data_IF_178141814480
#
_entry.id   IF_178141814480
#
_cell.length_a   1.000
_cell.length_b   1.000
_cell.length_c   1.000
_cell.angle_alpha   90.00
_cell.angle_beta   90.00
_cell.angle_gamma   90.00
#
_symmetry.space_group_name_H-M   'P 1'
#
loop_
_entity.id
_entity.type
_entity.pdbx_description
1 polymer ?
#
# COMPACT_ATOMS: atom_id res chain seq x y z
N UNK A 1 34.41 -37.09 -15.52
CA UNK A 1 32.85 -37.25 -14.84
C UNK A 1 32.41 -37.24 -13.23
N UNK A 2 32.20 -36.85 -12.60
CA UNK A 2 30.84 -36.04 -12.90
C UNK A 2 30.48 -34.89 -11.85
N UNK A 3 30.19 -33.55 -12.06
CA UNK A 3 30.15 -32.47 -11.20
C UNK A 3 28.71 -32.56 -10.56
N UNK A 4 28.72 -33.10 -9.32
CA UNK A 4 27.67 -33.18 -8.21
C UNK A 4 26.60 -31.41 -8.28
N UNK A 5 25.51 -31.25 -9.17
CA UNK A 5 24.62 -30.39 -8.80
C UNK A 5 23.62 -30.27 -7.76
N UNK A 6 24.44 -29.60 -6.89
CA UNK A 6 23.76 -29.04 -5.96
C UNK A 6 22.72 -28.32 -5.86
N UNK A 7 21.65 -29.25 -5.78
CA UNK A 7 19.94 -28.65 -6.13
C UNK A 7 19.89 -28.31 -4.82
N UNK A 8 19.99 -27.32 -3.88
CA UNK A 8 19.41 -26.59 -3.06
C UNK A 8 18.29 -25.88 -3.32
N UNK A 9 16.78 -26.15 -3.69
CA UNK A 9 15.78 -25.90 -3.44
C UNK A 9 15.31 -26.47 -2.21
N UNK A 10 15.75 -24.89 -0.90
CA UNK A 10 15.31 -25.02 0.00
C UNK A 10 14.07 -24.92 0.61
N UNK A 11 13.55 -26.07 0.41
CA UNK A 11 12.05 -25.73 0.89
C UNK A 11 11.95 -25.02 1.72
N UNK A 12 11.15 -24.29 1.98
CA UNK A 12 11.22 -23.20 3.48
C UNK A 12 9.85 -24.43 4.05
N UNK A 13 9.85 -25.01 5.35
CA UNK A 13 8.72 -25.74 6.41
C UNK A 13 7.84 -24.32 6.69
N UNK A 14 6.98 -24.41 6.16
CA UNK A 14 5.69 -23.52 6.67
C UNK A 14 5.24 -24.48 7.94
N UNK A 15 4.98 -23.50 9.21
CA UNK A 15 4.28 -24.22 10.30
C UNK A 15 2.85 -24.16 9.88
N UNK A 16 2.24 -25.64 10.31
CA UNK A 16 0.70 -26.37 9.81
C UNK A 16 0.29 -25.71 10.53
N UNK A 17 0.40 -23.91 11.22
CA UNK A 17 -1.56 -23.74 12.25
C UNK A 17 -0.45 -22.14 12.09
N UNK A 18 -0.25 -21.65 10.97
CA UNK A 18 0.54 -20.04 10.19
C UNK A 18 -1.21 -19.55 10.31
N UNK A 19 -1.34 -18.38 10.39
CA UNK A 19 -2.57 -17.43 9.84
C UNK A 19 -1.91 -16.90 8.50
N UNK A 20 -3.41 -16.76 7.62
CA UNK A 20 -3.06 -16.60 6.08
C UNK A 20 -2.40 -15.58 6.23
N UNK A 21 -2.52 -14.15 6.81
CA UNK A 21 -1.37 -13.23 6.57
C UNK A 21 -0.05 -13.90 6.95
N UNK A 22 0.54 -14.42 7.65
CA UNK A 22 1.88 -14.49 8.15
C UNK A 22 2.48 -15.96 6.84
N UNK A 23 1.60 -16.00 5.97
CA UNK A 23 2.16 -17.31 4.83
C UNK A 23 2.26 -15.98 3.22
N UNK A 24 1.50 -14.88 3.54
CA UNK A 24 1.67 -13.63 2.54
C UNK A 24 2.63 -12.90 2.93
N UNK A 25 2.85 -13.12 3.98
CA UNK A 25 3.99 -12.03 4.54
C UNK A 25 5.56 -12.84 4.14
N UNK A 26 5.69 -14.31 4.55
CA UNK A 26 6.65 -14.85 4.28
C UNK A 26 6.70 -14.80 2.76
N UNK A 27 5.31 -15.26 1.82
CA UNK A 27 5.65 -14.74 0.43
C UNK A 27 6.36 -13.64 0.12
N UNK A 28 5.86 -12.45 0.58
CA UNK A 28 6.38 -11.10 -0.16
C UNK A 28 7.73 -10.59 0.52
N UNK A 29 8.24 -11.44 2.39
CA UNK A 29 9.78 -11.72 2.46
C UNK A 29 10.75 -12.38 1.49
N UNK A 30 9.86 -13.33 1.29
CA UNK A 30 10.97 -14.28 0.02
C UNK A 30 11.23 -13.77 -1.17
N UNK A 31 10.19 -13.28 -1.79
CA UNK A 31 10.24 -12.64 -2.83
C UNK A 31 10.89 -10.80 -3.22
N UNK A 32 10.88 -10.15 -1.50
CA UNK A 32 12.10 -8.93 -1.46
C UNK A 32 12.95 -9.28 -0.72
N UNK A 33 13.76 -9.48 -1.14
CA UNK A 33 14.91 -9.13 -0.35
C UNK A 33 16.04 -7.84 -0.83
N UNK A 34 15.69 -7.40 -1.97
CA UNK A 34 17.18 -6.45 -2.39
C UNK A 34 16.76 -4.93 -1.35
N UNK A 35 17.54 -4.49 -0.95
CA UNK A 35 17.12 -3.11 0.59
C UNK A 35 16.69 -1.86 -1.03
N UNK A 36 17.19 -2.22 -1.92
CA UNK A 36 16.86 -1.00 -2.77
C UNK A 36 15.09 -1.24 -3.20
N UNK A 37 14.95 -2.50 -3.78
CA UNK A 37 13.90 -2.92 -3.54
C UNK A 37 12.58 -2.62 -2.86
N UNK A 38 13.33 -2.91 -1.27
CA UNK A 38 12.29 -2.89 -0.31
C UNK A 38 12.28 -1.73 -0.08
N UNK A 39 13.19 -0.27 0.00
CA UNK A 39 13.38 1.28 0.00
C UNK A 39 12.32 1.73 -0.80
N UNK A 40 12.24 1.15 -2.47
CA UNK A 40 10.89 1.82 -3.42
C UNK A 40 9.52 1.57 -2.46
N UNK A 41 9.31 0.21 -2.28
CA UNK A 41 8.42 -0.27 -1.50
C UNK A 41 7.92 1.06 -0.01
N UNK A 42 8.99 0.88 0.40
CA UNK A 42 8.69 1.78 1.68
C UNK A 42 8.02 3.50 1.12
N UNK A 43 8.38 3.42 -0.16
CA UNK A 43 8.34 5.07 -0.52
C UNK A 43 7.18 4.99 -1.38
N UNK A 44 6.95 4.19 -2.51
CA UNK A 44 6.20 3.93 -3.61
C UNK A 44 4.42 3.53 -2.88
N UNK A 45 4.68 2.31 -2.04
CA UNK A 45 3.13 2.21 -1.26
C UNK A 45 2.85 3.54 -0.81
N UNK A 46 2.96 4.54 0.07
CA UNK A 46 2.55 5.29 0.86
C UNK A 46 1.71 6.31 -0.66
N UNK A 47 2.88 6.77 -1.73
CA UNK A 47 2.32 7.75 -3.04
C UNK A 47 1.36 6.55 -3.49
N UNK A 48 1.27 5.53 -3.75
CA UNK A 48 0.17 5.21 -4.16
C UNK A 48 -1.07 4.89 -3.68
N UNK A 49 -1.43 4.79 -2.36
CA UNK A 49 -2.12 5.11 -1.06
C UNK A 49 -2.63 6.66 -1.74
N UNK A 50 -1.71 8.03 -1.78
CA UNK A 50 -2.05 9.15 -1.69
C UNK A 50 -2.73 9.53 -2.81
N UNK A 51 -1.92 8.91 -3.93
CA UNK A 51 -2.74 9.08 -5.44
C UNK A 51 -4.15 8.28 -5.74
N UNK A 52 -4.04 7.33 -5.34
CA UNK A 52 -5.70 6.52 -5.23
C UNK A 52 -6.72 7.42 -4.13
N UNK A 53 -6.27 8.18 -2.86
CA UNK A 53 -6.98 9.03 -2.57
C UNK A 53 -7.13 10.28 -3.12
N UNK A 54 -6.63 10.44 -3.64
CA UNK A 54 -6.40 12.15 -4.43
C UNK A 54 -7.52 11.56 -5.94
N UNK A 55 -7.30 10.80 -6.15
CA UNK A 55 -7.98 10.53 -8.02
C UNK A 55 -9.78 10.35 -7.69
N UNK A 56 -9.77 9.18 -6.38
CA UNK A 56 -11.26 8.88 -5.56
C UNK A 56 -12.01 10.42 -4.98
N UNK A 57 -10.70 11.41 -4.46
CA UNK A 57 -11.38 12.54 -3.78
C UNK A 57 -11.85 13.74 -5.00
N UNK A 58 -11.19 13.76 -6.63
CA UNK A 58 -11.44 14.37 -7.42
C UNK A 58 -13.36 13.86 -7.68
N UNK A 59 -13.87 12.57 -7.85
CA UNK A 59 -14.59 12.34 -7.86
C UNK A 59 -16.23 13.20 -7.84
N UNK A 60 -16.74 13.62 -8.28
CA UNK A 60 -18.11 14.19 -8.01
C UNK A 60 -18.70 13.79 -7.21
N UNK A 61 -18.84 13.73 -5.94
CA UNK A 61 -20.08 13.18 -4.79
C UNK A 61 -21.26 14.01 -5.00
N UNK A 62 -22.58 13.32 -4.33
CA UNK A 62 -23.89 13.92 -4.28
C UNK A 62 -23.99 15.03 -2.72
N UNK A 63 -24.49 15.65 -2.77
CA UNK A 63 -24.48 16.26 -1.83
C UNK A 63 -25.60 16.03 -0.93
N UNK A 64 -24.55 15.50 0.16
CA UNK A 64 -26.02 15.45 0.75
C UNK A 64 -26.09 16.08 1.97
N UNK A 65 -26.99 16.49 2.02
CA UNK A 65 -27.41 17.64 2.99
C UNK A 65 -27.50 17.59 4.47
N UNK A 66 -27.64 16.70 5.32
CA UNK A 66 -27.55 16.45 6.53
C UNK A 66 -25.43 16.59 6.91
N UNK A 67 -24.64 16.44 5.71
CA UNK A 67 -23.20 16.71 6.21
C UNK A 67 -23.32 17.76 6.19
N UNK A 68 -23.76 19.44 5.42
CA UNK A 68 -23.71 20.19 5.70
C UNK A 68 -21.87 20.48 5.04
N UNK A 69 -21.18 21.16 6.06
CA UNK A 69 -19.83 21.66 5.70
C UNK A 69 -18.99 20.49 5.73
N UNK A 70 -19.65 19.23 6.33
CA UNK A 70 -18.59 18.22 6.05
C UNK A 70 -18.60 17.44 4.84
N UNK A 71 -19.71 17.73 3.94
CA UNK A 71 -19.88 16.63 2.52
C UNK A 71 -18.53 16.75 1.96
N UNK A 72 -17.51 18.00 2.38
CA UNK A 72 -16.39 18.38 1.53
C UNK A 72 -15.10 16.91 2.18
N UNK A 73 -15.47 16.94 3.24
CA UNK A 73 -14.68 15.55 3.85
C UNK A 73 -15.17 14.28 3.85
N UNK A 74 -16.26 13.86 3.46
CA UNK A 74 -17.02 12.89 3.29
C UNK A 74 -17.38 12.61 1.90
N UNK A 75 -16.44 12.05 1.03
CA UNK A 75 -16.78 11.56 -0.28
C UNK A 75 -15.88 10.15 -0.74
N UNK A 76 -16.02 10.01 -2.13
CA UNK A 76 -15.39 8.56 -2.73
C UNK A 76 -14.17 7.89 -1.90
N UNK A 77 -13.22 8.62 -1.54
CA UNK A 77 -12.22 8.45 -0.27
C UNK A 77 -12.44 8.24 0.72
N UNK A 78 -13.80 8.60 1.42
CA UNK A 78 -14.03 8.11 2.64
C UNK A 78 -14.63 6.70 2.60
N UNK A 79 -14.99 5.84 1.65
CA UNK A 79 -14.97 4.71 1.64
C UNK A 79 -14.14 4.12 0.75
N UNK A 80 -13.06 4.38 0.29
CA UNK A 80 -11.49 3.53 0.03
C UNK A 80 -11.11 3.72 1.68
N UNK A 81 -11.30 4.50 1.93
CA UNK A 81 -10.28 4.45 4.15
C UNK A 81 -11.27 3.46 5.02
N UNK A 82 -12.60 3.61 4.80
CA UNK A 82 -13.55 2.50 5.63
C UNK A 82 -13.07 1.02 4.45
N UNK A 83 -13.37 0.63 3.52
CA UNK A 83 -12.82 -0.51 3.57
C UNK A 83 -11.40 -1.15 3.50
N UNK A 84 -10.62 0.05 3.84
CA UNK A 84 -9.24 -0.52 4.15
C UNK A 84 -9.17 -0.82 4.95
N UNK A 85 -9.40 0.23 6.40
CA UNK A 85 -9.54 0.22 7.55
C UNK A 85 -10.28 -1.26 7.70
N UNK A 86 -11.24 -1.52 7.30
CA UNK A 86 -12.46 -2.78 7.70
C UNK A 86 -11.44 -3.63 7.37
N UNK A 87 -10.81 -4.47 5.85
CA UNK A 87 -10.11 -5.14 5.57
C UNK A 87 -9.06 -5.20 6.67
N UNK A 88 -7.98 -4.56 6.59
CA UNK A 88 -6.97 -4.92 7.91
C UNK A 88 -7.35 -5.19 9.07
N UNK A 89 -8.46 -4.88 9.48
CA UNK A 89 -9.15 -4.93 10.96
C UNK A 89 -9.30 -6.12 10.95
N UNK A 90 -10.11 -6.97 10.17
CA UNK A 90 -9.62 -8.52 10.06
C UNK A 90 -8.63 -9.43 10.09
N UNK A 91 -7.76 -8.43 9.41
CA UNK A 91 -6.18 -9.10 9.25
C UNK A 91 -5.44 -9.27 10.64
N UNK A 92 -5.42 -8.20 11.24
CA UNK A 92 -4.70 -7.42 12.75
C UNK A 92 -5.24 -6.09 12.93
N UNK A 93 -5.93 -6.47 14.50
CA UNK A 93 -6.30 -4.55 14.82
C UNK A 93 -4.98 -3.71 15.04
N UNK A 94 -3.81 -4.09 15.38
CA UNK A 94 -2.85 -3.24 15.30
C UNK A 94 -2.76 -2.82 14.69
N UNK A 95 -2.22 -3.56 13.37
CA UNK A 95 -1.59 -2.59 11.70
C UNK A 95 -3.32 -2.09 11.24
N UNK A 96 -4.22 -2.20 11.72
CA UNK A 96 -5.34 -1.72 11.27
C UNK A 96 -5.68 0.20 11.80
N UNK A 97 -5.27 0.08 13.05
CA UNK A 97 -5.07 1.24 13.96
C UNK A 97 -3.65 2.12 13.04
N UNK A 98 -2.91 1.67 12.87
CA UNK A 98 -1.46 2.13 12.11
C UNK A 98 -1.98 2.70 10.29
N UNK A 99 -2.78 1.84 9.79
CA UNK A 99 -3.04 2.29 8.44
C UNK A 99 -4.20 3.09 8.46
N UNK A 100 -4.82 3.60 9.73
CA UNK A 100 -6.06 4.51 9.51
C UNK A 100 -5.23 5.45 10.12
N UNK A 101 -3.93 5.92 11.20
CA UNK A 101 -3.00 7.35 11.28
C UNK A 101 -2.56 7.14 9.20
N UNK A 102 -1.81 6.48 9.13
CA UNK A 102 -1.06 6.67 7.18
C UNK A 102 -2.24 7.29 6.80
N UNK A 103 -3.49 6.70 6.95
CA UNK A 103 -4.81 7.29 5.73
C UNK A 103 -5.02 8.74 6.20
N UNK A 104 -5.08 8.92 7.54
CA UNK A 104 -5.70 10.03 8.24
C UNK A 104 -4.77 11.13 7.39
N UNK A 105 -3.52 10.98 7.80
CA UNK A 105 -2.09 11.87 7.12
C UNK A 105 -1.91 11.86 5.75
N UNK A 106 -1.91 11.42 5.23
CA UNK A 106 -2.47 10.70 3.67
C UNK A 106 -3.50 11.84 2.95
N UNK A 107 -4.70 11.90 3.36
CA UNK A 107 -6.07 12.17 3.24
C UNK A 107 -5.66 13.96 3.77
N UNK A 108 -5.15 14.56 4.58
CA UNK A 108 -4.80 15.98 4.91
C UNK A 108 -4.12 16.22 4.47
N UNK A 109 -2.87 15.65 3.54
CA UNK A 109 -2.38 15.96 2.39
C UNK A 109 -3.15 15.96 0.55
N UNK A 110 -3.68 15.53 0.89
CA UNK A 110 -5.06 15.01 -0.38
C UNK A 110 -5.93 16.59 -0.31
N UNK A 111 -6.45 16.72 0.56
CA UNK A 111 -7.07 18.28 1.28
C UNK A 111 -6.00 19.29 0.69
N UNK A 112 -5.41 19.22 1.21
CA UNK A 112 -4.42 20.34 0.71
C UNK A 112 -3.54 20.33 -1.17
N UNK A 113 -3.78 19.51 -1.49
CA UNK A 113 -3.93 18.89 -2.92
C UNK A 113 -5.23 19.73 -3.71
N UNK A 114 -6.26 19.15 -3.18
CA UNK A 114 -7.68 19.67 -3.19
C UNK A 114 -7.95 21.25 -3.39
N UNK A 115 -7.55 21.58 -2.13
CA UNK A 115 -7.66 23.33 -1.72
C UNK A 115 -7.03 24.12 -2.97
N UNK A 116 -5.35 23.61 -3.47
CA UNK A 116 -4.69 24.19 -4.21
C UNK A 116 -4.95 24.12 -5.79
N UNK A 117 -6.12 22.79 -6.29
CA UNK A 117 -6.50 22.55 -7.36
C UNK A 117 -7.90 23.85 -7.59
N UNK A 118 -8.61 23.94 -6.17
CA UNK A 118 -9.54 24.93 -6.14
C UNK A 118 -8.76 26.48 -6.19
N UNK A 119 -7.78 26.81 -5.89
CA UNK A 119 -6.80 27.69 -5.61
C UNK A 119 -6.40 28.09 -7.19
N UNK A 120 -6.93 27.12 -8.59
CA UNK A 120 -6.18 27.64 -9.72
C UNK A 120 -4.87 26.60 -10.36
N UNK A 121 -4.63 25.44 -8.99
CA UNK A 121 -3.52 24.61 -9.49
C UNK A 121 -4.27 23.62 -10.10
N UNK A 122 -3.50 22.54 -10.67
CA UNK A 122 -3.60 21.68 -11.44
C UNK A 122 -4.63 20.77 -10.94
N UNK A 123 -5.56 19.95 -11.86
CA UNK A 123 -6.65 19.85 -11.37
C UNK A 123 -6.37 17.96 -10.26
N UNK A 124 -6.51 17.84 -9.26
CA UNK A 124 -6.30 16.75 -8.32
C UNK A 124 -6.57 15.65 -9.04
N UNK A 125 -7.38 14.85 -10.14
CA UNK A 125 -7.13 13.98 -10.39
C UNK A 125 -5.55 13.76 -11.69
N UNK A 126 -5.54 14.82 -11.85
CA UNK A 126 -3.88 15.13 -12.89
C UNK A 126 -2.78 14.65 -11.96
N UNK A 127 -2.82 15.19 -10.76
CA UNK A 127 -2.30 15.14 -9.69
C UNK A 127 -1.88 14.04 -9.35
N UNK A 128 -3.27 12.85 -8.66
CA UNK A 128 -3.13 11.68 -8.58
C UNK A 128 -2.65 10.81 -9.21
N UNK A 129 -3.10 11.01 -10.51
CA UNK A 129 -2.77 10.39 -11.29
C UNK A 129 -0.82 9.82 -11.92
N UNK A 130 -0.55 10.95 -12.14
CA UNK A 130 1.06 11.32 -11.75
C UNK A 130 1.47 10.78 -11.08
N UNK A 131 1.26 10.88 -9.38
CA UNK A 131 1.58 11.05 -8.21
C UNK A 131 1.63 9.05 -8.29
N UNK A 132 0.34 8.55 -8.80
CA UNK A 132 -0.25 6.82 -8.73
C UNK A 132 0.61 6.33 -10.10
N UNK A 133 1.37 7.19 -11.07
CA UNK A 133 2.17 6.82 -12.06
C UNK A 133 3.64 6.51 -12.01
N UNK A 134 4.36 7.64 -11.39
CA UNK A 134 5.71 7.38 -10.52
C UNK A 134 5.80 6.23 -10.20
N UNK A 135 5.12 6.10 -8.88
CA UNK A 135 5.00 5.14 -7.66
C UNK A 135 5.15 3.85 -8.27
N UNK A 136 3.97 3.61 -9.32
CA UNK A 136 4.06 2.03 -9.95
C UNK A 136 5.32 2.14 -10.83
N UNK A 137 5.84 3.15 -11.57
CA UNK A 137 7.08 3.03 -12.22
C UNK A 137 8.29 2.91 -11.26
N UNK A 138 7.90 3.00 -10.02
CA UNK A 138 9.40 3.04 -9.20
C UNK A 138 9.38 1.56 -8.39
N UNK A 139 7.98 0.73 -7.88
CA UNK A 139 7.93 -0.48 -7.86
C UNK A 139 8.20 -1.49 -8.85
N UNK A 140 8.03 -0.82 -10.11
CA UNK A 140 8.32 -1.73 -11.33
C UNK A 140 10.08 -1.88 -11.20
N UNK A 141 10.67 -0.54 -11.35
CA UNK A 141 12.03 -0.69 -11.31
C UNK A 141 12.53 -1.39 -10.09
N UNK A 142 12.00 -1.54 -8.68
CA UNK A 142 12.39 -2.84 -7.47
C UNK A 142 11.66 -3.61 -8.09
N UNK A 143 10.92 -4.59 -8.41
CA UNK A 143 10.99 -6.05 -8.87
C UNK A 143 12.04 -6.28 -10.10
N UNK A 144 12.85 -4.89 -10.69
CA UNK A 144 13.48 -5.30 -12.00
C UNK A 144 15.01 -5.55 -11.64
N UNK A 145 15.47 -4.86 -10.67
CA UNK A 145 16.87 -4.47 -9.57
C UNK A 145 16.42 -6.02 -8.87
N UNK A 146 15.07 -6.39 -7.98
CA UNK A 146 15.26 -8.09 -7.58
C UNK A 146 15.50 -9.42 -8.13
N UNK A 147 15.83 -8.38 -9.66
CA UNK A 147 15.87 -9.61 -10.42
C UNK A 147 15.28 -11.20 -10.42
N UNK A 148 14.22 -11.25 -9.70
CA UNK A 148 13.05 -12.49 -9.69
C UNK A 148 11.47 -11.75 -10.58
N UNK A 149 11.40 -11.99 -11.46
CA UNK A 149 10.37 -12.14 -12.08
C UNK A 149 8.63 -12.58 -11.07
N UNK A 150 9.26 -13.42 -10.37
CA UNK A 150 8.62 -13.85 -8.94
C UNK A 150 8.14 -12.36 -7.90
N UNK A 151 9.04 -11.27 -7.74
CA UNK A 151 8.39 -10.46 -7.30
C UNK A 151 7.00 -8.96 -7.81
N UNK A 152 7.38 -8.59 -8.94
CA UNK A 152 6.08 -7.90 -9.49
C UNK A 152 5.24 -8.62 -9.24
N UNK A 153 4.85 -9.75 -9.96
CA UNK A 153 3.72 -10.97 -9.85
C UNK A 153 2.94 -11.02 -8.78
N UNK A 154 4.15 -11.49 -7.56
CA UNK A 154 3.96 -11.13 -6.26
C UNK A 154 2.75 -10.39 -5.73
N UNK A 155 3.34 -9.42 -6.27
CA UNK A 155 3.17 -7.95 -5.91
C UNK A 155 1.97 -7.66 -6.19
N UNK A 156 1.22 -8.22 -7.74
CA UNK A 156 -0.09 -8.14 -8.48
C UNK A 156 -0.89 -8.99 -8.10
N UNK A 157 -0.76 -10.30 -7.03
CA UNK A 157 -1.40 -11.10 -6.61
C UNK A 157 -2.11 -10.98 -5.48
N UNK A 158 -1.14 -10.56 -4.42
CA UNK A 158 -1.24 -9.74 -3.23
C UNK A 158 -0.95 -8.51 -3.35
N UNK A 159 -1.47 -7.41 -4.03
CA UNK A 159 -1.57 -6.43 -3.72
C UNK A 159 -2.28 -5.75 -2.86
N UNK A 160 -3.52 -5.96 -1.91
CA UNK A 160 -4.61 -5.82 -1.04
C UNK A 160 -3.56 -6.04 0.54
N UNK A 161 -2.12 -7.09 0.50
CA UNK A 161 -1.40 -7.29 1.24
C UNK A 161 0.16 -6.81 1.15
N UNK A 162 0.35 -6.07 0.35
CA UNK A 162 1.56 -5.35 -0.09
C UNK A 162 2.08 -3.95 0.62
N UNK A 163 0.51 -3.56 0.75
CA UNK A 163 0.61 -1.42 2.16
C UNK A 163 0.48 -2.45 3.02
N UNK A 164 -0.40 -3.54 3.72
CA UNK A 164 -0.15 -4.11 5.29
C UNK A 164 1.42 -4.74 5.65
N UNK A 165 2.34 -5.23 4.46
CA UNK A 165 2.96 -5.43 4.66
C UNK A 165 4.00 -4.89 4.98
N UNK A 166 3.83 -3.52 4.45
CA UNK A 166 4.64 -2.63 4.53
C UNK A 166 4.70 -1.76 6.24
N UNK A 167 3.58 -1.77 6.50
CA UNK A 167 2.80 -1.18 7.04
C UNK A 167 3.67 -2.35 8.91
N UNK A 168 3.14 -3.81 8.15
CA UNK A 168 4.10 -4.44 9.36
C UNK A 168 5.22 -4.17 9.83
N UNK A 169 6.44 -3.87 8.83
CA UNK A 169 7.85 -3.67 9.10
C UNK A 169 7.95 -1.85 10.20
N UNK A 170 6.74 -0.54 9.80
CA UNK A 170 6.64 0.44 10.11
C UNK A 170 6.46 -0.19 11.85
N UNK A 171 5.08 -0.71 12.06
CA UNK A 171 4.92 -1.35 13.07
C UNK A 171 6.08 -2.08 14.13
N UNK A 172 6.99 -3.05 13.48
CA UNK A 172 8.03 -3.69 14.08
C UNK A 172 8.90 -2.84 14.56
N UNK A 173 9.10 -1.89 13.92
CA UNK A 173 10.51 -0.88 14.24
C UNK A 173 9.70 0.35 15.25
N UNK A 174 8.57 0.10 15.48
CA UNK A 174 8.32 1.09 16.76
C UNK A 174 7.34 0.02 17.94
N UNK A 175 7.71 -1.20 17.92
CA UNK A 175 7.68 -2.48 19.14
C UNK A 175 6.42 -2.86 19.05
N UNK A 176 5.40 -2.44 18.22
CA UNK A 176 4.04 -3.19 17.88
C UNK A 176 4.24 -4.31 17.33
N UNK A 177 3.46 -5.81 17.90
CA UNK A 177 3.27 -7.17 17.76
C UNK A 177 1.84 -7.01 16.64
N UNK A 178 1.25 -8.20 15.97
CA UNK A 178 0.21 -7.97 15.00
C UNK A 178 -0.51 -9.41 14.56
#
# INVERSE_FOLDING_TARGET
>A
MAKQHLNTKKTIRIPENLRPVEVYFSRLNASHQNPTNLLLHFVCVPLMLLGILAITWAIPFPYLKFLGRYNVMFNWASFVIAFSVYYTLKISPNLSYTLLLVLFALSYGVSKLAAWDIAGGPPLIWVGTAILAIAWFGQYIGGKIEGREISFQEDKKLVLYTPIWVLHFLAKRIGLKY
#
